data_IF_621971485957
#
_entry.id   IF_621971485957
#
_cell.length_a   1.000
_cell.length_b   1.000
_cell.length_c   1.000
_cell.angle_alpha   90.00
_cell.angle_beta   90.00
_cell.angle_gamma   90.00
#
_symmetry.space_group_name_H-M   'P 1'
#
loop_
_entity.id
_entity.type
_entity.pdbx_description
1 polymer ?
#
# COMPACT_ATOMS: atom_id res chain seq x y z
N UNK A 1 24.89 -6.67 8.66
CA UNK A 1 24.52 -5.34 9.28
C UNK A 1 25.38 -5.36 10.19
N UNK A 2 25.27 -4.10 10.66
CA UNK A 2 25.60 -2.92 11.43
C UNK A 2 24.47 -3.57 12.77
N UNK A 3 24.77 -3.11 13.87
CA UNK A 3 24.31 -3.51 15.36
C UNK A 3 22.89 -2.32 15.22
N UNK A 4 23.10 -1.47 14.85
CA UNK A 4 22.14 -0.19 14.92
C UNK A 4 21.62 -0.25 13.61
N UNK A 5 21.62 -0.76 12.59
CA UNK A 5 20.86 -1.48 11.23
C UNK A 5 19.63 -2.50 11.93
N UNK A 6 20.30 -3.72 12.48
CA UNK A 6 19.16 -4.38 13.51
C UNK A 6 18.02 -3.75 14.50
N UNK A 7 18.75 -2.71 15.69
CA UNK A 7 17.97 -2.22 16.44
C UNK A 7 16.59 -1.51 15.55
N UNK A 8 17.29 -0.89 14.49
CA UNK A 8 16.14 0.15 13.74
C UNK A 8 15.72 -0.62 12.91
N UNK A 9 15.54 -1.98 12.38
CA UNK A 9 14.80 -3.29 11.85
C UNK A 9 13.89 -3.37 13.03
N UNK A 10 13.96 -3.76 14.08
CA UNK A 10 13.35 -4.21 15.57
C UNK A 10 12.03 -3.23 15.82
N UNK A 11 12.97 -2.07 15.84
CA UNK A 11 11.64 -1.03 16.19
C UNK A 11 10.99 -0.63 15.49
N UNK A 12 10.82 -0.89 14.29
CA UNK A 12 10.48 -0.71 13.02
C UNK A 12 9.59 -1.71 12.63
N UNK A 13 9.47 -2.95 13.12
CA UNK A 13 8.93 -4.05 13.51
C UNK A 13 7.66 -4.00 14.08
N UNK A 14 8.34 -3.83 15.79
CA UNK A 14 7.72 -3.44 16.59
C UNK A 14 6.11 -2.30 16.53
N UNK A 15 6.84 -1.15 16.13
CA UNK A 15 5.98 0.01 15.77
C UNK A 15 4.77 -0.36 14.73
N UNK A 16 5.33 -1.37 14.03
CA UNK A 16 4.20 -1.21 12.37
C UNK A 16 3.22 -2.20 12.90
N UNK A 17 3.79 -3.75 14.11
CA UNK A 17 2.78 -4.26 13.96
C UNK A 17 2.05 -3.85 15.88
N UNK A 18 2.82 -2.59 16.40
CA UNK A 18 1.67 -2.03 17.28
C UNK A 18 0.43 -1.16 16.37
N UNK A 19 0.98 -0.35 15.49
CA UNK A 19 0.15 0.80 14.65
C UNK A 19 -1.09 -0.56 14.23
N UNK A 20 -0.69 -1.80 13.16
CA UNK A 20 -1.81 -2.30 12.71
C UNK A 20 -2.27 -2.99 13.59
N UNK A 21 -2.04 -3.27 15.10
CA UNK A 21 -3.41 -4.05 16.37
C UNK A 21 -3.84 -2.69 16.25
N UNK A 22 -3.65 -1.57 16.60
CA UNK A 22 -4.35 -0.49 17.36
C UNK A 22 -5.58 -0.45 15.72
N UNK A 23 -4.50 0.30 15.03
CA UNK A 23 -5.93 -0.24 13.75
C UNK A 23 -7.13 -1.19 13.07
N UNK A 24 -6.46 -2.27 13.69
CA UNK A 24 -7.53 -3.64 13.57
C UNK A 24 -8.68 -3.57 14.87
N UNK A 25 -8.48 -2.78 16.01
CA UNK A 25 -9.11 -2.58 17.02
C UNK A 25 -10.40 -1.35 16.60
N UNK A 26 -9.79 -0.38 16.18
CA UNK A 26 -10.19 0.17 15.42
C UNK A 26 -11.57 0.10 15.27
N UNK A 27 -10.93 -0.30 13.73
CA UNK A 27 -12.20 -0.90 13.17
C UNK A 27 -13.03 -1.75 13.29
N UNK A 28 -12.78 -2.92 14.10
CA UNK A 28 -13.38 -3.99 14.98
C UNK A 28 -14.59 -2.79 15.90
N UNK A 29 -14.12 -2.02 16.22
CA UNK A 29 -14.94 -1.30 17.10
C UNK A 29 -16.02 -0.63 16.51
N UNK A 30 -15.27 0.36 15.54
CA UNK A 30 -16.26 1.27 15.11
C UNK A 30 -17.16 0.58 14.11
N UNK A 31 -17.13 -0.49 13.40
CA UNK A 31 -18.04 -1.85 12.52
C UNK A 31 -18.88 -1.98 13.79
N UNK A 32 -18.65 -2.88 14.80
CA UNK A 32 -19.46 -3.65 15.66
C UNK A 32 -20.54 -2.03 16.06
N UNK A 33 -20.05 -1.42 16.72
CA UNK A 33 -20.70 0.10 16.94
C UNK A 33 -22.17 0.27 16.13
N UNK A 34 -21.30 0.52 14.69
CA UNK A 34 -22.29 0.65 13.84
C UNK A 34 -23.21 -0.34 13.41
N UNK A 35 -22.76 -1.96 13.27
CA UNK A 35 -23.79 -2.80 13.63
C UNK A 35 -24.85 -3.06 14.45
N UNK A 36 -24.72 -2.91 15.87
CA UNK A 36 -25.70 -2.59 16.97
C UNK A 36 -26.59 -1.49 16.66
N UNK A 37 -26.26 -0.35 16.45
CA UNK A 37 -26.90 0.93 15.70
C UNK A 37 -28.11 0.24 15.04
N UNK A 38 -27.76 -0.81 13.79
CA UNK A 38 -28.66 -0.95 12.89
C UNK A 38 -29.56 -2.43 13.06
N UNK A 39 -29.01 -3.07 13.75
CA UNK A 39 -29.62 -4.05 14.72
C UNK A 39 -30.91 -3.62 15.85
N UNK A 40 -30.44 -2.90 15.98
CA UNK A 40 -31.51 -2.30 16.98
C UNK A 40 -33.12 -1.29 16.25
N UNK A 41 -32.23 -0.97 15.25
CA UNK A 41 -33.04 -0.23 14.43
C UNK A 41 -33.13 1.43 14.71
N UNK A 42 -32.41 1.42 15.18
CA UNK A 42 -31.69 3.09 15.50
C UNK A 42 -31.39 3.86 14.36
N UNK A 43 -31.03 3.35 13.17
CA UNK A 43 -30.56 4.06 11.87
C UNK A 43 -32.05 3.60 10.74
N UNK A 44 -32.59 2.79 11.26
CA UNK A 44 -33.81 1.92 10.15
C UNK A 44 -34.73 3.93 9.06
N UNK A 45 -35.06 4.75 9.72
CA UNK A 45 -35.39 5.63 9.08
C UNK A 45 -34.41 6.12 7.87
N UNK A 46 -32.89 6.32 7.87
CA UNK A 46 -31.10 6.02 7.01
C UNK A 46 -31.61 5.65 5.86
N UNK A 47 -31.79 4.20 6.42
CA UNK A 47 -31.82 3.11 5.56
C UNK A 47 -33.05 3.23 4.96
N UNK A 48 -33.91 3.42 4.85
CA UNK A 48 -34.86 3.75 4.10
C UNK A 48 -34.58 5.20 3.40
N UNK A 49 -34.04 6.16 3.75
CA UNK A 49 -33.48 7.60 2.53
C UNK A 49 -32.95 7.18 2.07
N UNK A 50 -31.84 6.42 2.26
CA UNK A 50 -30.92 6.07 1.52
C UNK A 50 -31.43 5.18 0.33
N UNK A 51 -32.28 4.29 -0.06
CA UNK A 51 -33.14 3.62 -0.75
C UNK A 51 -33.76 3.95 -1.35
N UNK A 52 -34.40 5.54 -1.21
CA UNK A 52 -34.86 6.16 -1.98
C UNK A 52 -34.39 6.88 -2.68
N UNK A 53 -33.03 7.76 -1.84
CA UNK A 53 -32.18 8.12 -2.49
C UNK A 53 -31.64 7.24 -4.03
N UNK A 54 -31.35 6.38 -3.44
CA UNK A 54 -30.14 5.45 -4.66
C UNK A 54 -31.22 5.34 -5.75
N UNK A 55 -32.56 5.03 -5.74
CA UNK A 55 -33.48 4.96 -6.81
C UNK A 55 -33.46 5.99 -7.08
N UNK A 56 -33.58 7.14 -7.21
CA UNK A 56 -33.62 8.35 -7.96
C UNK A 56 -32.23 8.48 -8.40
N UNK A 57 -31.32 8.31 -7.31
CA UNK A 57 -30.12 8.65 -8.40
C UNK A 57 -29.40 7.71 -9.38
N UNK A 58 -30.32 6.30 -9.21
CA UNK A 58 -30.29 5.34 -10.26
C UNK A 58 -30.10 5.92 -11.90
N UNK A 59 -31.28 7.20 -11.75
CA UNK A 59 -31.69 7.52 -12.86
C UNK A 59 -30.47 8.29 -13.75
N UNK A 60 -29.72 8.98 -12.62
CA UNK A 60 -28.78 9.88 -13.19
C UNK A 60 -27.60 9.25 -13.86
N UNK A 61 -27.81 9.04 -14.93
CA UNK A 61 -26.15 8.84 -16.05
C UNK A 61 -24.84 9.06 -15.75
N UNK A 62 -25.06 10.59 -15.07
CA UNK A 62 -23.57 10.98 -15.09
C UNK A 62 -23.34 10.56 -13.49
N UNK A 63 -23.87 10.04 -12.77
CA UNK A 63 -23.46 9.95 -10.99
C UNK A 63 -22.59 8.57 -11.62
N UNK A 64 -23.65 7.51 -12.16
CA UNK A 64 -23.14 6.20 -12.01
C UNK A 64 -22.10 6.06 -13.66
N UNK A 65 -21.44 6.62 -14.78
CA UNK A 65 -19.92 6.88 -15.00
C UNK A 65 -19.31 7.16 -13.91
N UNK A 66 -19.45 8.69 -13.07
CA UNK A 66 -18.61 8.64 -12.09
C UNK A 66 -17.76 7.58 -10.56
N UNK A 67 -19.13 6.50 -10.38
CA UNK A 67 -18.08 5.24 -9.95
C UNK A 67 -17.80 4.38 -10.58
N UNK A 68 -18.42 4.59 -11.71
CA UNK A 68 -17.06 3.10 -12.60
C UNK A 68 -16.07 3.98 -12.61
N UNK A 69 -15.91 5.28 -13.39
CA UNK A 69 -14.48 5.98 -13.31
C UNK A 69 -13.38 5.89 -12.13
N UNK A 70 -14.31 6.19 -11.04
CA UNK A 70 -13.36 6.31 -9.58
C UNK A 70 -13.10 4.64 -9.45
N UNK A 71 -14.13 3.31 -9.70
CA UNK A 71 -13.21 2.30 -9.66
C UNK A 71 -11.75 2.15 -10.43
N UNK A 72 -12.20 2.48 -11.40
CA UNK A 72 -11.06 2.13 -12.37
C UNK A 72 -9.62 2.42 -12.71
N UNK A 73 -10.03 4.21 -12.00
CA UNK A 73 -9.08 4.60 -11.53
C UNK A 73 -8.10 4.31 -10.22
N UNK A 74 -8.96 3.79 -9.55
CA UNK A 74 -8.30 3.20 -7.68
C UNK A 74 -7.46 1.39 -8.06
N UNK A 75 -8.31 0.67 -8.95
CA UNK A 75 -7.55 -0.33 -9.56
C UNK A 75 -6.36 -0.16 -10.38
N UNK A 76 -6.52 1.19 -11.32
CA UNK A 76 -5.35 1.10 -11.91
C UNK A 76 -3.76 1.96 -10.91
N UNK A 77 -4.47 2.67 -10.05
CA UNK A 77 -3.42 3.23 -8.90
C UNK A 77 -2.61 1.79 -8.19
N UNK A 78 -3.43 1.01 -8.04
CA UNK A 78 -3.14 -0.25 -7.24
C UNK A 78 -2.18 -1.48 -8.00
N UNK A 79 -2.74 -1.42 -9.14
CA UNK A 79 -2.11 -2.17 -10.52
C UNK A 79 -0.34 -1.62 -10.27
N UNK A 80 -0.50 0.06 -10.25
CA UNK A 80 0.66 0.97 -10.68
C UNK A 80 1.72 0.01 -9.36
N UNK A 81 1.24 0.67 -8.49
CA UNK A 81 2.13 0.64 -6.34
C UNK A 81 2.64 -1.14 -6.70
N UNK A 82 1.58 -2.25 -6.83
CA UNK A 82 2.04 -3.73 -7.40
C UNK A 82 3.26 -3.68 -8.44
N UNK A 83 3.07 -3.31 -9.43
CA UNK A 83 4.04 -3.26 -10.56
C UNK A 83 5.65 -2.83 -9.71
N UNK A 84 5.68 -1.43 -9.35
CA UNK A 84 6.38 -0.74 -8.61
C UNK A 84 7.21 -1.60 -7.38
N UNK A 85 6.42 -2.36 -6.66
CA UNK A 85 6.64 -3.25 -5.16
C UNK A 85 7.22 -4.87 -6.53
N UNK A 86 6.79 -5.44 -7.46
CA UNK A 86 7.17 -6.43 -7.65
C UNK A 86 9.02 -5.85 -8.71
N UNK A 87 8.89 -4.63 -9.73
CA UNK A 87 10.00 -3.97 -10.09
C UNK A 87 11.21 -4.21 -8.68
N UNK A 88 10.57 -3.96 -7.57
CA UNK A 88 11.72 -3.44 -6.70
C UNK A 88 12.22 -4.80 -5.88
N UNK A 89 11.40 -5.57 -5.95
CA UNK A 89 11.59 -7.21 -4.93
C UNK A 89 12.36 -7.59 -6.04
N UNK A 90 12.28 -7.77 -7.33
CA UNK A 90 13.49 -8.24 -8.46
C UNK A 90 14.51 -7.99 -8.59
N UNK A 91 14.85 -6.26 -8.78
CA UNK A 91 15.96 -5.57 -8.57
C UNK A 91 16.71 -5.99 -7.09
N UNK A 92 16.22 -6.27 -6.09
CA UNK A 92 16.90 -6.73 -4.96
C UNK A 92 17.76 -7.91 -5.05
N UNK A 93 17.18 -8.58 -5.92
CA UNK A 93 17.32 -10.09 -5.90
C UNK A 93 18.38 -10.45 -6.81
N UNK A 94 18.46 -9.34 -7.88
CA UNK A 94 19.30 -9.35 -8.97
C UNK A 94 20.14 -8.40 -8.97
N UNK A 95 21.06 -7.98 -7.63
CA UNK A 95 21.93 -6.97 -7.31
C UNK A 95 21.70 -5.80 -8.09
N UNK A 96 20.75 -5.01 -8.10
CA UNK A 96 21.04 -3.69 -8.45
C UNK A 96 20.52 -3.64 -10.09
N UNK A 97 20.32 -4.86 -10.79
CA UNK A 97 20.44 -4.73 -12.09
C UNK A 97 19.83 -5.41 -13.13
N UNK A 98 18.23 -5.11 -13.86
CA UNK A 98 17.29 -6.35 -14.11
C UNK A 98 17.18 -5.22 -15.62
N UNK A 99 17.97 -6.56 -16.62
CA UNK A 99 17.92 -6.30 -17.93
C UNK A 99 16.61 -6.14 -18.83
N UNK A 100 16.72 -5.70 -19.25
CA UNK A 100 15.57 -5.87 -20.28
C UNK A 100 15.84 -5.64 -21.58
N UNK A 101 15.92 -6.62 -22.59
CA UNK A 101 16.52 -6.42 -23.81
C UNK A 101 17.95 -6.45 -23.50
N UNK A 102 18.68 -4.42 -24.32
CA UNK A 102 19.58 -4.24 -24.29
C UNK A 102 19.86 -2.90 -23.10
N UNK A 103 18.50 -2.84 -22.30
CA UNK A 103 18.87 -1.80 -21.48
C UNK A 103 18.29 -2.12 -19.95
N UNK A 104 18.97 -1.16 -19.13
CA UNK A 104 18.13 -1.71 -17.60
C UNK A 104 18.45 -0.34 -17.03
N UNK A 105 17.36 0.35 -15.95
CA UNK A 105 17.01 1.08 -15.23
C UNK A 105 17.67 0.45 -13.76
N UNK A 106 18.94 2.08 -13.20
CA UNK A 106 19.39 1.38 -12.50
C UNK A 106 18.96 2.26 -11.61
N UNK A 107 19.51 2.23 -10.00
CA UNK A 107 18.54 2.75 -8.88
C UNK A 107 19.78 3.51 -8.25
N UNK A 108 20.36 4.58 -8.18
CA UNK A 108 21.82 5.35 -7.85
C UNK A 108 21.77 5.25 -6.26
N UNK A 109 22.43 4.57 -5.56
CA UNK A 109 22.79 4.42 -3.97
C UNK A 109 23.41 5.24 -3.35
N UNK A 110 24.40 6.48 -4.07
CA UNK A 110 25.63 6.92 -3.52
C UNK A 110 25.83 7.86 -4.09
N UNK A 111 26.46 8.74 -3.73
CA UNK A 111 26.73 10.48 -4.20
C UNK A 111 27.38 10.61 -4.64
N UNK A 112 28.38 9.60 -5.15
CA UNK A 112 29.49 9.39 -5.36
C UNK A 112 29.77 9.96 -7.36
N UNK A 113 28.92 10.00 -7.97
CA UNK A 113 28.57 10.93 -9.26
C UNK A 113 27.92 11.85 -9.32
N UNK A 114 27.34 12.87 -8.03
CA UNK A 114 26.76 13.82 -7.90
C UNK A 114 26.99 15.46 -8.08
N UNK A 115 28.49 15.53 -7.84
CA UNK A 115 29.32 16.46 -7.92
C UNK A 115 30.52 16.46 -8.83
N UNK A 116 30.81 17.61 -8.98
CA UNK A 116 32.50 17.56 -10.09
C UNK A 116 33.02 17.43 -8.83
N UNK A 117 34.17 16.67 -8.88
CA UNK A 117 35.08 17.35 -7.89
C UNK A 117 35.82 18.04 -8.09
N UNK A 118 37.00 19.36 -7.71
CA UNK A 118 37.34 20.21 -7.98
C UNK A 118 38.97 19.08 -8.72
N UNK A 119 39.56 18.30 -8.34
CA UNK A 119 40.80 17.69 -8.31
C UNK A 119 40.48 16.74 -10.18
N UNK A 120 39.51 16.61 -10.20
CA UNK A 120 38.97 16.26 -11.53
C UNK A 120 38.80 16.95 -12.83
N UNK A 121 39.78 17.78 -13.48
CA UNK A 121 40.21 18.69 -13.99
C UNK A 121 39.59 18.38 -15.52
N UNK A 122 39.67 16.95 -15.44
CA UNK A 122 39.13 16.64 -17.22
C UNK A 122 37.82 16.81 -17.54
N UNK A 123 36.74 16.93 -16.24
CA UNK A 123 35.48 17.29 -16.51
C UNK A 123 35.25 18.38 -16.79
N UNK A 124 35.63 19.69 -16.79
CA UNK A 124 35.47 20.89 -16.96
C UNK A 124 36.32 21.35 -18.26
N UNK A 125 37.13 20.47 -18.54
CA UNK A 125 37.98 21.01 -19.71
C UNK A 125 37.50 20.03 -20.80
N UNK A 126 36.76 19.06 -20.81
CA UNK A 126 35.85 17.92 -21.68
C UNK A 126 34.29 18.17 -21.61
N UNK A 127 33.67 19.69 -21.05
CA UNK A 127 32.47 19.87 -20.73
C UNK A 127 31.44 19.09 -20.54
N UNK A 128 31.77 17.69 -19.23
CA UNK A 128 31.31 16.47 -18.83
C UNK A 128 30.33 17.17 -17.94
N UNK A 129 28.73 17.54 -18.10
CA UNK A 129 28.10 17.98 -16.84
C UNK A 129 27.01 16.94 -17.07
N UNK A 130 27.27 15.74 -16.65
CA UNK A 130 25.90 14.88 -16.94
C UNK A 130 26.01 14.27 -15.34
N UNK A 131 26.33 14.84 -14.50
CA UNK A 131 26.26 14.08 -13.18
C UNK A 131 24.59 13.84 -12.67
N UNK A 132 24.81 13.01 -11.84
CA UNK A 132 23.03 12.65 -11.24
C UNK A 132 23.76 12.42 -9.78
N UNK A 133 22.07 12.58 -9.06
CA UNK A 133 22.04 12.47 -7.32
C UNK A 133 22.07 11.20 -7.11
N UNK A 134 22.05 10.93 -5.64
CA UNK A 134 21.72 9.51 -4.92
C UNK A 134 20.09 9.60 -5.54
N UNK A 135 19.49 8.67 -5.51
CA UNK A 135 18.32 8.04 -5.45
C UNK A 135 17.53 8.75 -6.90
N UNK A 136 18.47 9.25 -7.78
CA UNK A 136 18.30 9.33 -9.22
C UNK A 136 17.80 7.93 -9.72
N UNK A 137 17.15 7.85 -10.63
CA UNK A 137 17.29 6.28 -11.76
C UNK A 137 17.73 6.73 -12.70
N UNK A 138 18.36 6.36 -13.09
CA UNK A 138 19.19 6.07 -14.69
C UNK A 138 19.18 5.23 -15.61
N UNK A 139 18.98 5.43 -16.91
CA UNK A 139 19.09 3.96 -18.20
C UNK A 139 20.78 3.96 -18.41
N UNK A 140 20.40 2.66 -18.26
CA UNK A 140 21.84 2.25 -19.06
C UNK A 140 22.09 1.20 -20.16
N UNK A 141 23.03 1.11 -21.12
CA UNK A 141 22.61 0.53 -22.35
C UNK A 141 23.85 -0.73 -22.18
N UNK A 142 23.88 -1.98 -22.95
CA UNK A 142 24.73 -2.64 -22.82
C UNK A 142 25.66 -2.25 -23.73
N UNK A 143 26.82 -2.53 -23.52
CA UNK A 143 27.68 -2.60 -24.88
C UNK A 143 27.85 -3.36 -25.72
N UNK A 144 27.93 -3.73 -27.16
CA UNK A 144 28.24 -4.36 -28.36
C UNK A 144 29.59 -5.15 -27.96
N UNK A 145 30.49 -4.35 -27.97
CA UNK A 145 31.57 -4.87 -27.91
C UNK A 145 32.64 -4.12 -27.06
N UNK A 146 33.76 -4.59 -26.73
CA UNK A 146 34.60 -4.07 -25.88
C UNK A 146 35.28 -2.36 -26.69
N UNK A 147 35.75 -2.18 -27.99
CA UNK A 147 35.67 -1.28 -28.56
C UNK A 147 34.98 -0.17 -28.62
N UNK A 148 33.60 -0.39 -28.36
CA UNK A 148 32.55 1.17 -27.90
C UNK A 148 33.27 1.46 -26.57
N UNK A 149 33.73 1.11 -25.87
CA UNK A 149 33.82 1.61 -24.49
C UNK A 149 34.84 2.87 -24.23
N UNK A 150 34.12 4.25 -24.63
CA UNK A 150 35.64 5.11 -24.48
C UNK A 150 35.70 6.22 -23.51
N UNK A 151 36.63 6.55 -23.56
CA UNK A 151 36.92 7.52 -22.14
C UNK A 151 35.89 8.71 -22.18
N UNK A 152 36.10 8.65 -20.63
CA UNK A 152 34.91 9.23 -20.23
C UNK A 152 33.49 8.78 -20.14
N UNK A 153 33.00 7.64 -20.99
CA UNK A 153 31.79 7.15 -20.38
C UNK A 153 31.86 6.98 -19.30
N UNK A 154 30.53 7.39 -18.41
CA UNK A 154 29.98 6.85 -17.93
C UNK A 154 29.08 5.21 -17.51
N UNK A 155 29.79 4.13 -16.91
CA UNK A 155 29.40 3.18 -16.94
C UNK A 155 29.55 2.42 -15.44
N UNK A 156 28.09 1.33 -15.64
CA UNK A 156 27.73 0.56 -14.84
C UNK A 156 28.28 0.05 -14.55
N UNK A 157 28.93 -0.62 -14.03
CA UNK A 157 29.93 -2.00 -13.66
C UNK A 157 30.00 -2.41 -12.29
N UNK A 158 30.13 -4.12 -12.10
CA UNK A 158 30.29 -5.17 -10.79
C UNK A 158 31.29 -4.96 -10.16
N UNK A 159 31.45 -4.64 -9.17
CA UNK A 159 32.87 -4.45 -8.07
C UNK A 159 33.14 -6.07 -7.68
N UNK A 160 34.37 -6.09 -7.03
CA UNK A 160 34.88 -7.44 -5.98
C UNK A 160 33.59 -7.72 -5.53
N UNK A 161 32.83 -7.54 -4.75
CA UNK A 161 31.32 -7.52 -4.15
C UNK A 161 30.24 -7.70 -4.56
N UNK A 162 30.47 -7.79 -6.27
CA UNK A 162 29.08 -8.18 -6.79
C UNK A 162 27.95 -7.03 -6.79
N UNK A 163 28.18 -5.87 -6.08
CA UNK A 163 27.67 -4.60 -6.16
C UNK A 163 28.09 -4.20 -7.27
N UNK A 164 26.95 -3.32 -7.72
CA UNK A 164 26.91 -2.28 -9.13
C UNK A 164 27.12 -0.56 -8.73
N UNK A 165 28.20 -0.46 -9.35
CA UNK A 165 28.95 1.05 -9.22
C UNK A 165 28.69 1.43 -10.33
N UNK A 166 28.25 2.69 -10.59
CA UNK A 166 27.95 3.49 -11.79
C UNK A 166 29.07 4.96 -11.56
N UNK A 167 30.43 4.63 -12.25
CA UNK A 167 31.36 5.52 -12.32
C UNK A 167 32.10 5.95 -13.86
N UNK A 168 32.88 7.19 -13.93
CA UNK A 168 33.12 7.17 -15.16
C UNK A 168 34.52 6.78 -15.68
N UNK A 169 35.14 6.10 -16.73
CA UNK A 169 36.00 5.50 -17.20
C UNK A 169 37.25 7.02 -17.29
N UNK A 170 37.94 6.71 -16.79
CA UNK A 170 39.17 8.11 -16.77
C UNK A 170 40.47 7.53 -17.46
N UNK A 171 40.74 6.43 -17.66
CA UNK A 171 41.52 5.55 -18.60
C UNK A 171 41.28 4.28 -19.00
N UNK A 172 41.72 4.07 -20.20
CA UNK A 172 42.29 2.80 -21.00
C UNK A 172 43.52 2.50 -21.18
N UNK A 173 43.37 1.20 -20.21
CA UNK A 173 44.54 0.09 -20.52
C UNK A 173 44.18 -0.94 -21.14
N UNK A 174 45.67 -0.95 -22.32
CA UNK A 174 45.62 -2.17 -23.66
C UNK A 174 46.57 -3.15 -23.33
N UNK A 175 47.10 -4.25 -22.95
CA UNK A 175 47.84 -4.89 -22.47
C UNK A 175 47.45 -6.03 -23.35
N UNK A 176 48.76 -6.96 -24.05
CA UNK A 176 48.66 -8.14 -24.82
C UNK A 176 46.93 -8.67 -25.61
N UNK A 177 46.69 -7.24 -26.54
CA UNK A 177 45.05 -7.11 -27.00
C UNK A 177 44.28 -7.12 -25.77
N UNK A 178 44.13 -7.31 -24.89
CA UNK A 178 42.95 -7.26 -23.72
C UNK A 178 43.33 -5.99 -23.24
N UNK A 179 41.78 -5.52 -23.24
CA UNK A 179 41.87 -3.98 -23.02
C UNK A 179 40.76 -3.95 -21.75
N UNK A 180 41.64 -3.10 -20.58
CA UNK A 180 41.17 -2.85 -19.17
C UNK A 180 41.02 -1.57 -18.93
N UNK A 181 39.62 -0.89 -17.95
CA UNK A 181 39.28 0.03 -17.88
C UNK A 181 39.93 0.47 -16.17
N UNK A 182 40.16 2.10 -16.19
CA UNK A 182 40.17 2.58 -14.72
C UNK A 182 39.25 3.50 -14.60
N UNK A 183 38.27 3.22 -13.47
CA UNK A 183 37.03 4.20 -13.43
C UNK A 183 36.94 5.28 -11.83
N UNK A 184 36.47 6.08 -12.13
CA UNK A 184 36.63 7.02 -10.94
C UNK A 184 34.97 7.53 -10.39
N UNK A 185 34.60 8.06 -9.57
CA UNK A 185 33.26 9.00 -9.69
C UNK A 185 33.63 10.24 -9.48
N UNK A 186 32.77 10.87 -10.00
CA UNK A 186 33.11 12.20 -10.07
C UNK A 186 33.06 12.94 -9.36
N UNK A 187 32.57 12.73 -8.33
CA UNK A 187 32.80 13.76 -6.55
C UNK A 187 33.86 13.09 -5.76
N UNK A 188 34.60 12.02 -6.45
CA UNK A 188 35.93 11.26 -5.68
C UNK A 188 37.03 11.70 -5.90
N UNK A 189 37.86 12.05 -5.10
CA UNK A 189 39.00 12.30 -5.35
C UNK A 189 40.14 11.85 -5.90
N UNK A 190 40.14 10.55 -5.95
CA UNK A 190 40.49 9.16 -6.19
C UNK A 190 40.17 8.04 -6.98
N UNK A 191 40.66 7.30 -8.15
CA UNK A 191 39.93 6.10 -8.57
C UNK A 191 39.70 4.84 -8.01
N UNK A 192 39.18 4.30 -8.98
CA UNK A 192 38.21 2.93 -7.62
C UNK A 192 39.44 1.72 -7.53
N UNK A 193 40.27 2.10 -8.02
CA UNK A 193 41.46 0.76 -7.76
C UNK A 193 41.42 0.51 -6.52
N UNK A 194 41.85 -0.66 -6.01
CA UNK A 194 41.83 -0.48 -4.62
C UNK A 194 40.95 -0.30 -3.56
N UNK A 195 39.61 0.04 -4.30
CA UNK A 195 38.53 0.06 -3.47
C UNK A 195 37.13 -0.22 -3.85
N UNK A 196 37.52 -0.77 -5.00
CA UNK A 196 36.38 -1.47 -5.99
C UNK A 196 36.64 -2.38 -6.41
N UNK A 197 38.47 -2.71 -7.10
CA UNK A 197 38.54 -3.49 -6.99
C UNK A 197 40.04 -3.45 -7.81
N UNK A 198 40.72 -4.48 -8.01
CA UNK A 198 42.06 -4.87 -7.23
C UNK A 198 43.06 -3.80 -7.85
N UNK A 199 43.58 -4.19 -9.07
CA UNK A 199 44.42 -3.43 -10.33
C UNK A 199 43.62 -2.32 -11.62
N UNK A 200 42.26 -3.14 -12.44
CA UNK A 200 41.61 -2.66 -13.87
C UNK A 200 40.59 -3.47 -13.51
N UNK A 201 39.66 -2.65 -13.96
CA UNK A 201 38.27 -3.50 -14.50
C UNK A 201 38.31 -3.71 -15.48
N UNK A 202 38.00 -5.26 -15.62
CA UNK A 202 37.77 -5.62 -16.82
C UNK A 202 36.56 -5.88 -17.81
N UNK A 203 36.61 -5.99 -18.81
CA UNK A 203 35.43 -5.64 -19.95
C UNK A 203 33.82 -6.56 -19.08
N UNK A 204 33.97 -7.64 -19.05
CA UNK A 204 33.42 -8.48 -18.57
C UNK A 204 32.18 -8.18 -17.31
N UNK A 205 32.75 -7.43 -16.26
CA UNK A 205 32.20 -6.86 -15.04
C UNK A 205 31.60 -5.39 -15.63
N UNK A 206 31.51 -5.27 -16.97
CA UNK A 206 30.50 -3.93 -17.16
C UNK A 206 29.26 -4.54 -17.59
N UNK A 207 28.26 -3.70 -16.76
CA UNK A 207 26.78 -3.96 -17.18
C UNK A 207 26.25 -3.36 -18.66
N UNK A 208 26.94 -2.03 -18.28
CA UNK A 208 26.29 -1.12 -19.42
C UNK A 208 26.86 0.57 -19.34
N UNK A 209 26.74 1.05 -20.21
CA UNK A 209 26.76 2.97 -19.78
C UNK A 209 25.63 3.23 -20.00
N UNK A 210 25.88 4.85 -19.03
CA UNK A 210 25.03 5.63 -19.11
C UNK A 210 24.50 6.12 -20.59
N UNK A 211 22.45 6.58 -20.81
CA UNK A 211 22.30 6.83 -22.38
C UNK A 211 21.84 8.32 -21.77
N UNK A 212 22.48 8.61 -20.80
CA UNK A 212 21.84 10.09 -20.30
C UNK A 212 20.20 10.43 -20.25
N UNK A 213 19.58 9.28 -19.75
CA UNK A 213 18.36 9.77 -19.26
C UNK A 213 18.23 9.17 -18.10
N UNK A 214 17.96 9.92 -17.25
CA UNK A 214 17.36 9.79 -15.67
C UNK A 214 15.98 10.47 -15.36
N UNK A 215 15.47 9.97 -14.40
CA UNK A 215 14.29 9.80 -13.85
C UNK A 215 14.31 10.02 -12.01
N UNK A 216 14.19 11.71 -11.82
CA UNK A 216 14.36 12.43 -10.28
C UNK A 216 13.66 11.66 -9.40
N UNK A 217 13.60 11.50 -8.07
CA UNK A 217 12.48 11.76 -6.85
C UNK A 217 12.18 10.24 -6.62
N UNK A 218 11.82 9.48 -7.88
CA UNK A 218 11.18 8.26 -7.47
C UNK A 218 12.38 7.04 -7.08
N UNK A 219 13.49 7.23 -7.15
CA UNK A 219 14.20 6.19 -6.81
C UNK A 219 14.55 5.84 -5.24
N UNK A 220 13.78 6.89 -4.71
CA UNK A 220 14.32 6.78 -3.31
C UNK A 220 13.28 5.92 -2.48
N UNK A 221 11.85 5.97 -3.23
CA UNK A 221 10.60 4.96 -2.98
C UNK A 221 11.33 3.31 -3.51
N UNK A 222 12.07 3.31 -4.68
CA UNK A 222 12.46 1.83 -5.01
C UNK A 222 13.49 1.42 -3.84
N UNK A 223 14.04 2.15 -3.49
CA UNK A 223 15.09 1.53 -2.41
C UNK A 223 14.42 1.28 -0.79
N UNK A 224 13.37 1.80 -0.82
CA UNK A 224 13.01 1.79 0.56
C UNK A 224 11.64 0.30 0.26
N UNK A 225 10.86 0.59 -1.08
CA UNK A 225 10.16 -0.82 -1.01
C UNK A 225 11.29 -1.95 -1.41
N UNK A 226 12.84 -1.95 -1.50
CA UNK A 226 13.55 -3.04 -1.43
C UNK A 226 14.12 -3.26 -0.13
N UNK A 227 14.37 -2.05 0.91
CA UNK A 227 14.46 -2.14 2.28
C UNK A 227 13.53 -3.31 2.90
N UNK A 228 14.20 -4.23 4.38
CA UNK A 228 13.11 -4.83 4.86
C UNK A 228 12.38 -4.11 5.40
N UNK A 229 12.55 -2.85 5.98
CA UNK A 229 11.23 -2.02 6.75
C UNK A 229 10.25 -1.79 5.95
N UNK A 230 10.38 -1.54 4.35
CA UNK A 230 9.51 -1.01 3.14
C UNK A 230 9.03 -2.27 2.91
N UNK A 231 9.13 -3.66 2.71
CA UNK A 231 8.95 -5.18 2.44
C UNK A 231 7.43 -5.39 3.75
N UNK A 232 8.05 -5.06 5.44
CA UNK A 232 7.39 -5.46 6.34
C UNK A 232 6.08 -4.11 6.17
N UNK A 233 6.59 -3.22 5.80
CA UNK A 233 5.43 -1.39 6.02
C UNK A 233 4.49 -2.29 4.63
N UNK A 234 4.77 -3.13 3.63
CA UNK A 234 3.59 -3.43 2.39
C UNK A 234 3.06 -4.12 3.26
N UNK A 235 3.33 -5.46 3.86
CA UNK A 235 2.84 -6.69 4.50
C UNK A 235 1.95 -6.01 5.53
N UNK A 236 1.95 -4.89 6.35
CA UNK A 236 1.30 -4.41 7.35
C UNK A 236 -0.26 -3.45 6.92
N UNK A 237 0.31 -2.67 5.64
CA UNK A 237 -0.69 -1.75 4.96
C UNK A 237 -1.52 -3.02 4.45
N UNK A 238 -1.13 -4.03 3.31
CA UNK A 238 -2.15 -5.32 2.75
C UNK A 238 -2.98 -5.75 4.15
N UNK A 239 -2.46 -5.91 5.64
CA UNK A 239 -2.59 -6.37 6.68
C UNK A 239 -4.06 -5.39 7.19
N UNK A 240 -3.59 -4.42 7.47
CA UNK A 240 -4.58 -3.36 7.79
C UNK A 240 -6.11 -3.06 6.49
N UNK A 241 -5.71 -3.14 5.33
CA UNK A 241 -6.58 -3.67 4.74
C UNK A 241 -7.24 -4.71 4.52
N UNK A 242 -6.93 -6.11 4.99
CA UNK A 242 -7.55 -6.73 4.78
C UNK A 242 -8.35 -6.80 6.17
N UNK A 243 -7.98 -6.67 7.11
CA UNK A 243 -8.83 -6.26 8.46
C UNK A 243 -10.41 -5.28 7.95
N UNK A 244 -9.44 -4.23 7.76
CA UNK A 244 -10.57 -2.89 7.17
C UNK A 244 -12.11 -3.86 6.41
N UNK A 245 -11.52 -4.51 5.16
CA UNK A 245 -12.74 -5.30 4.44
C UNK A 245 -13.02 -6.30 4.96
N UNK A 246 -12.74 -7.32 6.00
CA UNK A 246 -13.38 -8.06 6.77
C UNK A 246 -14.91 -7.32 7.76
N UNK A 247 -14.35 -6.31 8.72
CA UNK A 247 -15.34 -5.37 9.13
C UNK A 247 -15.75 -4.90 8.34
N UNK A 248 -15.69 -4.51 7.65
CA UNK A 248 -16.94 -3.19 6.47
C UNK A 248 -17.92 -4.58 5.29
N UNK A 249 -17.29 -5.66 5.53
CA UNK A 249 -18.03 -6.78 4.73
C UNK A 249 -19.27 -7.46 5.43
N UNK A 250 -18.96 -7.56 6.87
CA UNK A 250 -19.42 -7.53 8.12
C UNK A 250 -20.81 -6.63 8.73
N UNK A 251 -20.06 -5.76 8.38
CA UNK A 251 -20.91 -4.24 8.58
C UNK A 251 -22.19 -4.26 7.72
N UNK A 252 -21.63 -4.21 6.03
CA UNK A 252 -22.59 -3.97 4.77
C UNK A 252 -23.53 -5.59 4.62
N UNK A 253 -23.47 -6.46 5.39
CA UNK A 253 -24.12 -7.44 5.30
C UNK A 253 -25.42 -7.28 6.55
N UNK A 254 -24.70 -6.76 7.28
CA UNK A 254 -26.19 -6.13 8.64
C UNK A 254 -26.87 -5.24 7.64
N UNK A 255 -26.42 -3.64 7.26
CA UNK A 255 -27.50 -3.02 6.42
C UNK A 255 -28.21 -3.93 5.16
N UNK A 256 -28.08 -4.47 4.67
CA UNK A 256 -28.25 -5.67 3.59
C UNK A 256 -29.62 -5.88 4.34
N UNK A 257 -29.54 -6.97 5.21
CA UNK A 257 -30.37 -7.80 5.97
C UNK A 257 -31.09 -7.18 7.13
N UNK A 258 -30.90 -5.56 7.25
CA UNK A 258 -31.71 -4.76 8.05
C UNK A 258 -32.79 -4.34 6.91
N UNK A 259 -32.05 -3.46 5.80
CA UNK A 259 -33.06 -2.87 5.04
C UNK A 259 -33.99 -3.59 3.92
N UNK A 260 -33.60 -5.40 3.79
CA UNK A 260 -34.51 -6.04 3.08
C UNK A 260 -35.56 -6.52 4.36
N UNK A 261 -35.54 -6.73 4.83
CA UNK A 261 -36.25 -6.82 6.62
C UNK A 261 -37.45 -5.69 6.26
N UNK A 262 -36.80 -4.27 6.38
CA UNK A 262 -37.94 -3.29 6.13
C UNK A 262 -38.64 -3.08 5.33
N UNK A 263 -37.72 -3.26 4.15
CA UNK A 263 -38.54 -3.28 2.72
C UNK A 263 -40.13 -4.22 2.35
N UNK A 264 -39.62 -5.74 3.04
CA UNK A 264 -40.53 -6.64 3.13
C UNK A 264 -41.67 -6.62 4.07
N UNK A 265 -41.37 -5.94 4.77
CA UNK A 265 -42.31 -5.80 6.31
C UNK A 265 -43.12 -4.32 6.00
N UNK A 266 -42.58 -3.24 5.73
CA UNK A 266 -43.74 -2.17 5.42
C UNK A 266 -43.87 -1.83 3.73
N UNK A 267 -45.43 -1.76 3.85
CA UNK A 267 -45.86 -1.23 2.10
C UNK A 267 -45.23 -0.40 1.54
N UNK A 268 -43.87 -0.32 1.05
CA UNK A 268 -42.67 0.41 0.85
C UNK A 268 -42.94 0.40 -1.32
N UNK A 269 -42.92 1.76 -1.34
CA UNK A 269 -43.08 1.84 -2.82
C UNK A 269 -41.70 2.98 -3.23
N UNK A 270 -41.64 3.36 -3.93
CA UNK A 270 -40.34 4.26 -4.75
C UNK A 270 -41.23 5.47 -5.04
N UNK A 271 -42.20 5.92 -4.54
CA UNK A 271 -43.05 7.08 -4.29
C UNK A 271 -43.30 7.73 -2.98
N UNK A 272 -42.99 7.10 -1.90
CA UNK A 272 -42.95 7.09 -1.05
C UNK A 272 -42.14 8.58 -0.29
N UNK A 273 -42.32 9.39 0.22
CA UNK A 273 -41.08 10.50 0.80
C UNK A 273 -41.17 10.61 2.53
N UNK A 274 -40.09 9.21 2.84
CA UNK A 274 -39.53 9.54 4.59
C UNK A 274 -40.02 10.45 4.89
N UNK A 275 -39.13 11.40 4.46
CA UNK A 275 -39.19 12.68 5.63
C UNK A 275 -41.02 13.55 5.72
N UNK A 276 -41.73 12.97 5.33
CA UNK A 276 -43.50 13.35 5.30
C UNK A 276 -44.14 12.06 6.06
N UNK A 277 -43.60 11.07 5.39
CA UNK A 277 -44.50 9.85 5.61
C UNK A 277 -43.92 8.67 6.41
N UNK A 278 -42.97 9.02 7.26
CA UNK A 278 -42.36 7.72 8.59
C UNK A 278 -41.89 8.94 9.92
N UNK A 279 -42.87 8.25 10.46
CA UNK A 279 -42.49 9.19 12.23
C UNK A 279 -42.08 7.50 12.73
N UNK A 280 -40.81 7.78 13.24
CA UNK A 280 -40.08 6.56 13.95
C UNK A 280 -40.16 6.80 15.60
N UNK A 281 -40.97 6.00 16.19
CA UNK A 281 -40.94 6.12 18.00
C UNK A 281 -40.49 4.78 18.52
N UNK A 282 -39.59 5.45 19.46
CA UNK A 282 -39.42 3.42 20.05
C UNK A 282 -40.31 4.02 21.54
N UNK A 283 -40.13 2.52 21.71
CA UNK A 283 -40.85 2.17 22.75
C UNK A 283 -40.00 1.17 23.72
N UNK A 284 -40.35 1.53 25.42
CA UNK A 284 -39.41 0.72 26.06
C UNK A 284 -40.35 0.21 27.20
N UNK A 285 -40.28 -1.53 26.69
CA UNK A 285 -41.06 -2.17 28.08
C UNK A 285 -40.86 -2.19 29.23
N UNK A 286 -41.25 -1.93 30.59
CA UNK A 286 -40.38 -2.08 31.95
C UNK A 286 -41.51 -2.90 32.38
N UNK A 287 -41.18 -4.24 32.39
CA UNK A 287 -42.34 -5.74 33.67
C UNK A 287 -41.38 -5.45 35.12
N UNK A 288 -42.09 -4.50 36.26
CA UNK A 288 -42.07 -4.43 37.47
C UNK A 288 -43.23 -5.08 38.39
N UNK A 289 -43.12 -6.00 39.11
CA UNK A 289 -43.97 -6.65 40.11
C UNK A 289 -45.28 -6.98 39.69
N UNK A 290 -45.08 -7.90 37.93
CA UNK A 290 -46.62 -8.27 37.54
C UNK A 290 -47.67 -6.88 37.08
N UNK A 291 -46.57 -5.73 36.70
CA UNK A 291 -47.21 -4.83 35.93
C UNK A 291 -46.43 -4.41 35.35
N UNK A 292 -47.13 -3.93 33.61
CA UNK A 292 -46.15 -3.55 32.60
C UNK A 292 -46.22 -2.37 32.78
N UNK A 293 -44.97 -1.44 32.18
CA UNK A 293 -45.09 -0.18 31.62
C UNK A 293 -44.22 -0.06 30.55
N UNK A 294 -45.30 1.01 29.59
CA UNK A 294 -44.56 1.28 28.21
C UNK A 294 -43.92 2.89 28.03
N UNK A 295 -42.85 3.24 27.95
CA UNK A 295 -42.70 4.36 27.49
C UNK A 295 -42.76 4.31 26.50
N UNK A 296 -42.72 5.68 25.91
CA UNK A 296 -42.31 6.05 24.35
C UNK A 296 -41.75 7.43 24.66
N UNK A 297 -40.05 7.50 24.11
CA UNK A 297 -39.67 8.71 24.32
C UNK A 297 -39.46 9.18 25.43
N UNK A 298 -39.13 8.30 26.23
CA UNK A 298 -39.42 8.75 28.15
C UNK A 298 -40.27 9.25 28.99
N UNK A 299 -41.50 9.16 28.38
CA UNK A 299 -43.09 9.21 28.24
C UNK A 299 -43.85 8.08 29.07
N UNK A 300 -44.14 7.66 29.95
CA UNK A 300 -45.17 7.00 30.52
C UNK A 300 -46.18 6.95 29.54
N UNK A 301 -46.60 6.20 28.78
CA UNK A 301 -47.78 5.69 28.11
C UNK A 301 -49.09 4.39 28.18
N UNK A 302 -48.46 3.98 28.92
CA UNK A 302 -49.30 3.06 29.49
C UNK A 302 -48.80 1.82 30.75
N UNK A 303 -49.75 1.72 31.41
CA UNK A 303 -49.58 0.87 32.84
C UNK A 303 -50.66 -0.15 32.78
N UNK A 304 -50.37 -1.78 32.23
CA UNK A 304 -51.14 -2.82 32.37
C UNK A 304 -50.57 -3.36 34.06
N UNK A 305 -51.69 -4.24 34.29
CA UNK A 305 -51.49 -5.54 34.85
C UNK A 305 -50.78 -6.44 33.84
N UNK A 306 -50.09 -7.24 34.09
CA UNK A 306 -49.74 -8.68 33.47
C UNK A 306 -50.58 -9.67 33.97
N UNK A 307 -51.83 -9.71 33.21
CA UNK A 307 -52.79 -10.94 33.90
C UNK A 307 -52.00 -12.26 32.76
N UNK A 308 -52.01 -13.41 34.18
CA UNK A 308 -51.27 -14.67 33.50
C UNK A 308 -51.76 -15.10 32.52
N UNK A 309 -52.39 -15.22 31.45
CA UNK A 309 -52.95 -15.67 30.60
C UNK A 309 -52.88 -15.07 29.05
N UNK A 310 -51.89 -15.24 28.44
CA UNK A 310 -51.62 -14.92 26.87
C UNK A 310 -50.53 -14.06 26.44
N UNK A 311 -49.60 -14.21 26.89
CA UNK A 311 -48.18 -13.39 25.94
C UNK A 311 -46.73 -14.13 26.23
N UNK A 312 -46.85 -15.71 26.71
CA UNK A 312 -45.85 -16.45 26.21
C UNK A 312 -46.02 -17.10 25.38
N UNK A 313 -45.71 -16.45 23.67
CA UNK A 313 -45.06 -16.75 22.80
C UNK A 313 -43.87 -17.02 22.14
N UNK A 314 -43.25 -18.42 22.62
CA UNK A 314 -41.88 -18.50 22.04
C UNK A 314 -40.83 -17.94 21.76
N UNK A 315 -39.72 -18.51 23.34
CA UNK A 315 -38.51 -18.29 23.31
C UNK A 315 -37.73 -19.79 23.82
N UNK A 316 -37.95 -20.73 22.66
CA UNK A 316 -37.09 -22.15 22.76
C UNK A 316 -35.94 -21.97 22.56
N UNK A 317 -34.76 -21.72 23.42
CA UNK A 317 -33.66 -22.00 23.65
C UNK A 317 -33.50 -23.60 23.58
N UNK A 318 -32.87 -24.08 22.16
CA UNK A 318 -32.26 -25.43 22.19
C UNK A 318 -30.55 -25.33 22.34
N UNK A 319 -30.37 -25.35 23.27
CA UNK A 319 -28.52 -25.38 24.00
C UNK A 319 -28.37 -27.04 24.30
N UNK A 320 -28.53 -27.78 23.08
CA UNK A 320 -27.83 -29.39 23.53
C UNK A 320 -26.55 -29.25 23.55
N UNK A 321 -25.64 -29.26 24.36
CA UNK A 321 -24.27 -29.72 24.84
C UNK A 321 -24.88 -31.12 25.51
N UNK A 322 -24.53 -32.27 24.11
CA UNK A 322 -23.53 -33.83 24.58
C UNK A 322 -22.84 -33.87 24.65
N UNK A 323 -22.15 -34.12 25.88
CA UNK A 323 -21.16 -34.57 26.81
C UNK A 323 -21.43 -36.49 26.65
N UNK A 324 -20.58 -37.25 25.95
CA UNK A 324 -20.17 -38.63 26.62
C UNK A 324 -19.49 -39.00 25.22
N UNK A 325 -18.07 -39.34 25.38
CA UNK A 325 -17.45 -40.92 26.10
C UNK A 325 -16.36 -41.26 25.00
N UNK A 326 -15.51 -41.76 25.46
CA UNK A 326 -14.41 -42.15 26.45
C UNK A 326 -13.36 -42.33 26.27
#
# INVERSE_FOLDING_TARGET
MQTLEIISLIVTIVCLLSFSLVFTFLFRHYFLSQMHTIENGEDDLYLLDNVIEETKREKSKRRKAMRIVGKVISYLILGVIAAFFIYSLVNRFTSGVTMIGDKAMVVIGSGSMSQQNEANTYLKTNNLNNQFNTYDIIQIQKYKDVDQVKLYDVVAYRNDENIVIVHRVIEIKETDGTKTFITQGDSNNASDVGSQYKESLSYDRIVGYYTNFRIKGVGAFIVFLQSNSGIITIFCVLYCFGMYEYYSDKYQKSISKRTDFLLNTLPFSAEYDSSEDVEQTSYEKLVFKGESYLFANDKLIEKKKVDDETDMGEDKSESEVSSDGS
#
